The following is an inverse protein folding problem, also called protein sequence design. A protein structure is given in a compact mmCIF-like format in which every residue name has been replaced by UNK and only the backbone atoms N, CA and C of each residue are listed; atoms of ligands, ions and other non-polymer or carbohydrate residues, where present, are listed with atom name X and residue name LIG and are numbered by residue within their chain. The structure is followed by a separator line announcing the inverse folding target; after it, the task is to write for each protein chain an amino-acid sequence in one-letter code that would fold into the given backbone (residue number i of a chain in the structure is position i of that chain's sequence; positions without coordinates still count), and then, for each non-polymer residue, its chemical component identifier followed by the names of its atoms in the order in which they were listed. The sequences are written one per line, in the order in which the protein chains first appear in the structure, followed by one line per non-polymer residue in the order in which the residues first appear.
data_IF_113114291787
#
_entry.id   IF_113114291787
#
_cell.length_a   1.000
_cell.length_b   1.000
_cell.length_c   1.000
_cell.angle_alpha   90.00
_cell.angle_beta   90.00
_cell.angle_gamma   90.00
#
_symmetry.space_group_name_H-M   'P 1'
#
loop_
_entity.id
_entity.type
_entity.pdbx_description
1 polymer ?
#
# COMPACT_ATOMS: atom_id res chain seq x y z
N UNK A 1 43.98 29.40 -3.73
CA UNK A 1 42.41 30.15 -3.92
C UNK A 1 41.97 29.99 -5.24
N UNK A 2 40.61 30.05 -5.18
CA UNK A 2 39.74 29.92 -6.51
C UNK A 2 38.94 28.96 -6.69
N UNK A 3 37.55 28.81 -6.14
CA UNK A 3 36.43 28.82 -6.30
C UNK A 3 35.73 27.97 -7.28
N UNK A 4 34.89 27.44 -6.70
CA UNK A 4 33.58 26.74 -7.53
C UNK A 4 33.18 27.52 -8.28
N UNK A 5 32.65 26.51 -9.57
CA UNK A 5 30.96 26.85 -9.63
C UNK A 5 30.98 25.82 -11.44
N UNK A 6 29.63 25.03 -10.88
CA UNK A 6 28.77 24.26 -11.44
C UNK A 6 29.02 24.09 -13.01
N UNK A 7 28.62 22.85 -13.11
CA UNK A 7 27.65 22.58 -14.48
C UNK A 7 27.78 21.05 -14.74
N UNK A 8 26.38 20.46 -13.76
CA UNK A 8 26.61 18.95 -13.71
C UNK A 8 25.70 18.45 -15.21
N UNK A 9 26.70 17.16 -15.51
CA UNK A 9 26.20 15.41 -16.17
C UNK A 9 25.19 15.95 -17.30
N UNK A 10 26.01 16.03 -18.33
CA UNK A 10 24.71 14.91 -19.35
C UNK A 10 25.83 15.07 -20.35
N UNK A 11 26.71 13.51 -20.21
CA UNK A 11 26.69 12.71 -21.46
C UNK A 11 27.06 11.09 -20.84
N UNK A 12 25.97 10.57 -21.38
CA UNK A 12 26.08 8.59 -21.49
C UNK A 12 27.16 8.76 -21.75
N UNK A 13 27.91 7.83 -21.75
CA UNK A 13 29.11 6.92 -21.96
C UNK A 13 28.79 4.94 -21.70
N UNK A 14 28.03 3.78 -22.68
CA UNK A 14 28.83 2.75 -22.58
C UNK A 14 29.99 2.07 -22.12
N UNK A 15 29.27 1.19 -21.46
CA UNK A 15 30.42 -0.19 -21.68
C UNK A 15 31.55 0.09 -20.93
N UNK A 16 31.69 -0.85 -19.67
CA UNK A 16 32.87 -2.02 -19.93
C UNK A 16 32.93 -2.61 -18.68
N UNK A 17 32.32 -3.80 -18.15
CA UNK A 17 32.57 -4.51 -16.99
C UNK A 17 34.43 -5.07 -17.19
N UNK A 18 35.11 -5.55 -16.33
CA UNK A 18 34.43 -6.52 -15.26
C UNK A 18 35.37 -6.72 -13.91
N UNK A 19 34.26 -7.77 -12.71
CA UNK A 19 34.74 -8.69 -11.85
C UNK A 19 34.96 -7.52 -10.56
N UNK A 20 33.77 -7.72 -9.86
CA UNK A 20 33.82 -7.85 -7.96
C UNK A 20 32.41 -8.66 -8.00
N UNK A 21 32.65 -9.44 -7.30
CA UNK A 21 31.73 -10.51 -6.59
C UNK A 21 30.68 -9.97 -5.44
N UNK A 22 30.06 -8.85 -5.37
CA UNK A 22 29.19 -8.21 -4.72
C UNK A 22 27.99 -9.31 -4.64
N UNK A 23 27.88 -9.78 -3.44
CA UNK A 23 27.09 -11.11 -2.75
C UNK A 23 26.05 -9.96 -2.52
N UNK A 24 25.07 -9.10 -3.60
CA UNK A 24 23.98 -8.84 -3.86
C UNK A 24 23.60 -9.78 -2.96
N UNK A 25 23.00 -10.25 -2.03
CA UNK A 25 21.92 -10.65 -1.66
C UNK A 25 20.40 -9.97 -2.57
N UNK A 26 20.12 -10.52 -3.41
CA UNK A 26 19.02 -10.17 -4.06
C UNK A 26 17.92 -10.86 -3.17
N UNK A 27 17.46 -10.00 -2.61
CA UNK A 27 16.36 -9.74 -1.24
C UNK A 27 15.38 -9.67 -2.28
N UNK A 28 15.07 -11.10 -2.96
CA UNK A 28 13.75 -11.30 -3.54
C UNK A 28 12.64 -10.58 -3.06
N UNK A 29 12.35 -9.17 -3.71
CA UNK A 29 11.72 -8.27 -3.55
C UNK A 29 10.12 -8.73 -4.03
N UNK A 30 9.92 -9.69 -4.84
CA UNK A 30 8.35 -10.12 -5.42
C UNK A 30 7.53 -10.56 -5.03
N UNK A 31 8.00 -10.72 -3.67
CA UNK A 31 6.71 -11.52 -2.73
C UNK A 31 5.74 -10.40 -2.42
N UNK A 32 6.05 -9.24 -2.18
CA UNK A 32 4.85 -8.47 -1.82
C UNK A 32 3.57 -7.70 -2.91
N UNK A 33 4.16 -8.10 -3.94
CA UNK A 33 3.27 -8.00 -5.47
C UNK A 33 1.90 -8.76 -5.05
N UNK A 34 1.49 -9.59 -4.70
CA UNK A 34 0.10 -10.41 -3.97
C UNK A 34 -0.06 -9.48 -2.92
N UNK A 35 0.92 -10.05 -1.80
CA UNK A 35 -0.12 -9.25 -0.37
C UNK A 35 -0.40 -7.73 -0.57
N UNK A 36 0.20 -7.23 -1.48
CA UNK A 36 -0.36 -5.44 -1.11
C UNK A 36 -1.49 -6.10 -1.65
N UNK A 37 -1.81 -6.44 -2.70
CA UNK A 37 -3.18 -6.46 -3.32
C UNK A 37 -4.42 -6.47 -2.48
N UNK A 38 -4.17 -7.52 -1.72
CA UNK A 38 -5.20 -8.38 -1.08
C UNK A 38 -5.55 -7.84 0.16
N UNK A 39 -4.34 -6.67 0.81
CA UNK A 39 -4.49 -5.80 1.94
C UNK A 39 -5.26 -5.01 1.68
N UNK A 40 -4.73 -4.24 0.38
CA UNK A 40 -5.71 -3.19 0.37
C UNK A 40 -7.29 -3.42 0.21
N UNK A 41 -8.02 -4.58 -0.53
CA UNK A 41 -9.05 -4.87 -1.15
C UNK A 41 -9.73 -4.55 0.40
N UNK A 42 -9.29 -5.66 1.17
CA UNK A 42 -9.78 -5.90 2.73
C UNK A 42 -9.70 -4.09 3.47
N UNK A 43 -8.57 -3.76 3.25
CA UNK A 43 -8.50 -1.81 3.74
C UNK A 43 -10.07 -1.25 3.62
N UNK A 44 -9.92 -1.01 2.01
CA UNK A 44 -11.29 -0.63 1.14
C UNK A 44 -12.78 -1.10 1.71
N UNK A 45 -12.87 -2.67 2.23
CA UNK A 45 -13.99 -3.08 2.65
C UNK A 45 -14.28 -2.08 4.22
N UNK A 46 -13.60 -2.65 4.62
CA UNK A 46 -13.27 -2.41 6.34
C UNK A 46 -13.52 -0.66 6.10
N UNK A 47 -12.70 0.25 5.19
CA UNK A 47 -13.21 1.72 5.78
C UNK A 47 -14.37 1.61 5.00
N UNK A 48 -15.21 1.32 3.80
CA UNK A 48 -16.68 1.34 3.45
C UNK A 48 -17.38 0.77 4.42
N UNK A 49 -17.60 -0.20 5.37
CA UNK A 49 -17.87 -0.65 6.33
C UNK A 49 -18.29 0.37 7.59
N UNK A 50 -17.11 1.02 7.74
CA UNK A 50 -17.04 1.53 9.03
C UNK A 50 -18.04 3.45 8.47
N UNK A 51 -17.35 3.77 7.12
CA UNK A 51 -18.68 4.51 7.24
C UNK A 51 -19.33 4.81 6.86
N UNK A 52 -20.25 3.82 6.41
CA UNK A 52 -21.68 3.42 6.23
C UNK A 52 -22.34 3.24 7.59
N UNK A 53 -21.48 2.43 8.34
CA UNK A 53 -21.85 2.05 9.91
C UNK A 53 -21.89 2.93 10.41
N UNK A 54 -20.86 4.31 10.56
CA UNK A 54 -20.56 5.59 10.91
C UNK A 54 -22.29 6.45 10.80
N UNK A 55 -22.63 6.44 9.70
CA UNK A 55 -24.06 7.44 8.94
C UNK A 55 -24.91 6.83 9.34
N UNK A 56 -24.82 5.25 9.55
CA UNK A 56 -26.58 4.87 9.67
C UNK A 56 -26.59 4.69 11.46
N UNK A 57 -25.41 4.84 12.36
CA UNK A 57 -25.11 5.31 13.61
C UNK A 57 -25.70 6.64 13.88
N UNK A 58 -25.45 7.86 12.81
CA UNK A 58 -25.53 8.71 13.68
C UNK A 58 -27.23 9.42 13.10
N UNK A 59 -27.47 8.69 11.87
CA UNK A 59 -29.53 8.71 11.58
C UNK A 59 -30.03 7.76 12.70
N UNK A 60 -29.41 6.61 12.90
CA UNK A 60 -30.11 5.70 14.35
C UNK A 60 -30.26 6.34 15.70
N UNK A 61 -29.52 7.74 15.98
CA UNK A 61 -29.39 8.34 17.58
C UNK A 61 -28.27 7.17 18.22
N UNK A 62 -27.31 6.15 17.72
CA UNK A 62 -26.72 5.25 17.91
C UNK A 62 -25.03 5.23 17.85
N UNK A 63 -24.26 5.62 17.54
CA UNK A 63 -22.99 5.75 17.06
C UNK A 63 -22.04 4.56 17.34
N UNK A 64 -22.35 3.99 18.75
CA UNK A 64 -21.70 2.84 19.03
C UNK A 64 -22.33 1.24 18.43
N UNK A 65 -23.63 1.31 18.06
CA UNK A 65 -24.46 0.62 17.37
C UNK A 65 -24.09 0.45 15.89
N UNK A 66 -23.82 1.10 15.39
CA UNK A 66 -23.51 1.45 13.34
C UNK A 66 -22.32 1.64 13.71
N UNK A 67 -21.11 1.62 14.64
CA UNK A 67 -19.83 1.57 14.67
C UNK A 67 -19.28 0.12 14.68
N UNK A 68 -20.18 -0.79 15.59
CA UNK A 68 -20.27 -2.31 15.48
C UNK A 68 -20.72 -2.85 14.66
N UNK A 69 -22.20 -2.30 14.13
CA UNK A 69 -22.52 -3.06 12.58
C UNK A 69 -21.44 -2.73 11.43
N UNK A 70 -20.77 -1.49 11.31
CA UNK A 70 -20.30 -1.06 10.39
C UNK A 70 -19.28 -1.65 10.44
N UNK A 71 -17.99 -2.47 10.94
CA UNK A 71 -16.85 -3.45 11.48
C UNK A 71 -17.51 -3.95 11.02
N UNK A 72 -18.04 -5.18 11.74
CA UNK A 72 -18.57 -6.18 11.08
C UNK A 72 -18.63 -6.84 9.47
N UNK A 73 -19.73 -5.79 9.34
CA UNK A 73 -20.33 -5.50 7.42
C UNK A 73 -18.62 -5.25 7.05
N UNK A 74 -17.76 -4.49 7.57
CA UNK A 74 -17.24 -3.84 6.86
C UNK A 74 -15.60 -4.94 6.68
N UNK A 75 -15.79 -5.67 7.75
CA UNK A 75 -14.80 -7.13 7.51
C UNK A 75 -15.48 -7.94 6.94
N UNK A 76 -16.58 -8.58 6.58
CA UNK A 76 -16.99 -9.32 5.99
C UNK A 76 -16.62 -8.85 4.60
N UNK A 77 -17.47 -7.62 4.15
CA UNK A 77 -16.99 -7.16 2.51
C UNK A 77 -15.12 -7.24 2.70
N UNK A 78 -14.60 -6.53 3.27
CA UNK A 78 -13.16 -6.65 2.88
C UNK A 78 -12.80 -7.91 2.61
N UNK A 79 -12.90 -8.99 3.61
CA UNK A 79 -13.02 -10.23 2.96
C UNK A 79 -13.71 -10.63 1.75
N UNK A 80 -15.03 -10.78 1.24
CA UNK A 80 -15.21 -11.31 0.22
C UNK A 80 -14.63 -10.72 -1.37
N UNK A 81 -14.32 -9.25 -1.01
CA UNK A 81 -13.94 -8.69 -1.90
C UNK A 81 -12.76 -9.39 -2.06
N UNK A 82 -11.48 -9.42 -1.04
CA UNK A 82 -10.20 -10.25 -1.29
C UNK A 82 -10.33 -11.22 -2.00
N UNK A 83 -11.59 -12.42 -1.42
CA UNK A 83 -12.09 -13.35 -1.78
C UNK A 83 -11.93 -13.57 -3.26
N UNK A 84 -12.72 -12.62 -3.97
CA UNK A 84 -13.34 -13.00 -5.14
C UNK A 84 -12.32 -12.47 -6.26
N UNK A 85 -11.32 -11.62 -5.82
CA UNK A 85 -10.65 -11.17 -7.05
C UNK A 85 -9.19 -12.40 -7.17
#
# INVERSE_FOLDING_TARGET
MSQESVSLSAEAIHQQTPAEPMDHVMVDSDDRSGSSHSAEQFGIGLAAGILIGGIAGVIGNSLTLGVMSGLILGVVLGIYVMERR
#
